data_IF_069744656778
#
_entry.id   IF_069744656778
#
_cell.length_a   1.000
_cell.length_b   1.000
_cell.length_c   1.000
_cell.angle_alpha   90.00
_cell.angle_beta   90.00
_cell.angle_gamma   90.00
#
_symmetry.space_group_name_H-M   'P 1'
#
loop_
_entity.id
_entity.type
_entity.pdbx_description
1 polymer ?
#
# COMPACT_ATOMS: atom_id res chain seq x y z
N UNK A 1 5.55 -7.66 -7.09
CA UNK A 1 4.66 -6.99 -6.30
C UNK A 1 5.04 -5.52 -6.32
N UNK A 2 4.28 -4.36 -6.88
CA UNK A 2 4.25 -3.52 -6.76
C UNK A 2 3.17 -2.15 -6.01
N UNK A 3 3.66 -1.74 -4.94
CA UNK A 3 2.83 -1.15 -3.79
C UNK A 3 3.18 0.24 -4.19
N UNK A 4 1.77 1.00 -4.53
CA UNK A 4 2.16 2.54 -4.42
C UNK A 4 1.26 3.20 -3.09
N UNK A 5 1.49 3.91 -2.09
CA UNK A 5 0.99 4.28 -0.91
C UNK A 5 0.55 6.03 -1.87
N UNK A 6 -0.48 5.80 -2.14
CA UNK A 6 -1.42 7.39 -2.48
C UNK A 6 -1.55 8.18 -0.92
N UNK A 7 -0.88 9.31 -0.94
CA UNK A 7 -1.19 10.31 0.20
C UNK A 7 -0.55 11.29 0.29
N UNK A 8 -1.13 12.38 0.84
CA UNK A 8 -0.12 13.91 0.82
C UNK A 8 0.94 13.68 1.89
N UNK A 9 1.62 12.64 2.18
CA UNK A 9 3.01 12.91 2.65
C UNK A 9 2.66 12.66 4.62
N UNK A 10 1.38 12.19 5.20
CA UNK A 10 1.38 12.79 6.57
C UNK A 10 2.61 11.66 7.91
N UNK A 11 2.75 11.28 8.54
CA UNK A 11 3.32 10.76 9.42
C UNK A 11 2.89 9.52 9.40
N UNK A 12 2.10 9.12 9.62
CA UNK A 12 1.19 7.71 9.28
C UNK A 12 1.75 7.00 8.10
N UNK A 13 1.60 7.58 7.10
CA UNK A 13 1.89 7.26 5.81
C UNK A 13 3.82 6.92 5.96
N UNK A 14 4.20 7.48 5.98
CA UNK A 14 5.87 6.90 6.56
C UNK A 14 6.25 5.73 7.32
N UNK A 15 5.11 5.59 8.25
CA UNK A 15 5.05 4.64 9.25
C UNK A 15 4.90 3.70 8.67
N UNK A 16 3.74 3.56 8.00
CA UNK A 16 3.22 2.09 7.43
C UNK A 16 4.05 1.78 6.23
N UNK A 17 4.84 2.78 5.26
CA UNK A 17 5.81 2.41 4.36
C UNK A 17 6.77 1.38 4.93
N UNK A 18 7.65 2.14 6.14
CA UNK A 18 8.19 1.10 6.64
C UNK A 18 8.18 -0.02 7.28
N UNK A 19 6.79 0.10 7.74
CA UNK A 19 6.11 -1.10 7.90
C UNK A 19 5.48 -2.41 7.02
N UNK A 20 5.11 -1.98 5.60
CA UNK A 20 4.97 -2.45 4.51
C UNK A 20 6.10 -3.00 3.87
N UNK A 21 7.40 -2.51 4.04
CA UNK A 21 8.43 -2.57 3.23
C UNK A 21 9.53 -4.01 4.49
N UNK A 22 9.39 -3.84 5.68
CA UNK A 22 9.97 -5.13 6.64
C UNK A 22 9.24 -6.21 6.32
N UNK A 23 6.99 -5.90 6.16
CA UNK A 23 6.23 -7.37 5.69
C UNK A 23 6.88 -7.75 4.65
N UNK A 24 7.39 -7.23 3.64
CA UNK A 24 7.73 -7.70 2.39
C UNK A 24 8.98 -8.45 2.32
N UNK A 25 9.87 -7.70 3.04
CA UNK A 25 11.22 -8.58 3.42
C UNK A 25 10.97 -9.69 4.30
N UNK A 26 10.45 -9.55 5.34
CA UNK A 26 10.47 -11.23 6.15
C UNK A 26 9.07 -11.92 5.29
N UNK A 27 8.30 -11.69 4.67
CA UNK A 27 7.94 -12.97 3.39
C UNK A 27 8.45 -13.23 2.09
N UNK A 28 9.84 -12.45 2.27
CA UNK A 28 10.56 -12.47 1.27
C UNK A 28 9.72 -12.28 -0.27
N UNK A 29 8.91 -11.79 -0.18
CA UNK A 29 8.15 -10.65 -1.46
C UNK A 29 9.22 -9.48 -2.09
N UNK A 30 9.48 -10.32 -3.23
CA UNK A 30 9.64 -9.01 -3.84
C UNK A 30 8.56 -7.92 -4.55
N UNK A 31 8.49 -7.29 -3.55
CA UNK A 31 7.79 -5.66 -4.11
C UNK A 31 8.26 -4.66 -4.02
N UNK A 32 7.96 -3.97 -4.69
CA UNK A 32 8.58 -2.30 -5.04
C UNK A 32 7.60 -1.54 -4.21
N UNK A 33 8.04 -0.29 -3.58
CA UNK A 33 7.21 0.43 -2.91
C UNK A 33 7.45 2.12 -3.23
N UNK A 34 6.48 2.14 -3.69
CA UNK A 34 6.55 3.82 -4.13
C UNK A 34 5.48 4.77 -3.14
N UNK A 35 6.09 5.90 -3.29
CA UNK A 35 4.79 6.95 -2.55
C UNK A 35 4.51 7.55 -3.80
N UNK A 36 3.21 7.87 -3.66
CA UNK A 36 2.35 8.43 -5.05
C UNK A 36 1.75 9.71 -4.32
N UNK A 37 2.55 10.98 -4.50
CA UNK A 37 1.87 12.34 -3.65
C UNK A 37 1.02 13.11 -4.37
N UNK A 38 1.33 12.68 -5.63
CA UNK A 38 0.17 12.98 -7.23
C UNK A 38 -0.99 13.36 -7.15
N UNK A 39 -2.39 14.20 -6.89
CA UNK A 39 -3.30 14.40 -6.74
C UNK A 39 -4.32 13.66 -8.23
N UNK A 40 -3.65 14.12 -9.29
CA UNK A 40 -3.63 13.68 -10.25
C UNK A 40 -3.97 12.04 -10.86
N UNK A 41 -2.84 11.73 -10.25
CA UNK A 41 -2.44 9.81 -10.57
C UNK A 41 -3.88 9.25 -9.32
N UNK A 42 -3.72 10.14 -8.41
CA UNK A 42 -4.51 9.26 -7.41
C UNK A 42 -6.55 9.57 -7.80
N UNK A 43 -6.50 10.49 -8.20
CA UNK A 43 -7.94 10.60 -9.07
C UNK A 43 -8.31 9.66 -10.12
N UNK A 44 -7.24 9.63 -10.83
CA UNK A 44 -7.19 8.04 -11.61
C UNK A 44 -7.75 6.79 -11.32
N UNK A 45 -7.29 6.75 -10.12
CA UNK A 45 -7.38 5.79 -9.59
C UNK A 45 -9.04 5.47 -8.85
N UNK A 46 -9.40 6.30 -8.80
CA UNK A 46 -11.01 6.81 -8.48
C UNK A 46 -11.07 6.48 -6.35
N UNK A 47 -10.28 6.85 -5.72
CA UNK A 47 -9.55 7.47 -5.16
C UNK A 47 -10.31 8.43 -3.78
N UNK A 48 -11.67 7.93 -3.49
CA UNK A 48 -12.52 9.31 -2.65
C UNK A 48 -11.61 9.48 -1.48
N UNK A 49 -10.90 8.37 -0.77
CA UNK A 49 -10.42 8.71 0.62
C UNK A 49 -8.95 8.71 0.71
N UNK A 50 -8.56 9.39 0.93
CA UNK A 50 -6.87 9.48 0.60
C UNK A 50 -6.70 9.43 2.91
N UNK A 51 -5.39 8.40 2.86
CA UNK A 51 -4.34 7.58 2.16
C UNK A 51 -5.10 7.04 1.75
N UNK A 52 -4.26 5.88 0.83
CA UNK A 52 -4.60 4.50 0.12
C UNK A 52 -3.91 3.79 -0.20
N UNK A 53 -3.70 2.80 -0.29
CA UNK A 53 -2.70 1.47 -0.54
C UNK A 53 -3.45 1.09 -2.03
N UNK A 54 -2.41 1.29 -2.94
CA UNK A 54 -2.64 0.33 -4.25
C UNK A 54 -1.30 -0.80 -4.25
N UNK A 55 -1.49 -2.09 -4.31
CA UNK A 55 -0.70 -2.89 -5.06
C UNK A 55 -1.42 -3.12 -6.71
N UNK A 56 -0.09 -3.74 -7.12
CA UNK A 56 -0.44 -4.36 -8.42
C UNK A 56 -1.34 -3.12 -9.39
N UNK A 57 -1.67 -1.90 -9.43
CA UNK A 57 -2.22 -1.31 -9.74
C UNK A 57 -3.74 -1.55 -9.32
N UNK A 58 -4.10 -1.92 -8.28
CA UNK A 58 -5.38 -2.26 -7.60
C UNK A 58 -5.11 -1.29 -6.31
N UNK A 59 -6.69 -0.95 -5.92
CA UNK A 59 -6.73 0.21 -4.61
C UNK A 59 -7.00 -1.29 -3.78
N UNK A 60 -6.37 -1.93 -2.66
CA UNK A 60 -6.37 -2.95 -1.89
C UNK A 60 -6.85 -2.32 -0.52
N UNK A 61 -6.53 -0.70 -0.37
CA UNK A 61 -6.76 -0.70 1.04
C UNK A 61 -6.99 0.73 1.12
N UNK A 62 -7.95 1.63 1.93
CA UNK A 62 -8.44 3.03 1.70
C UNK A 62 -8.48 3.44 3.11
N UNK A 63 -7.53 4.73 3.55
CA UNK A 63 -7.83 5.00 5.19
C UNK A 63 -6.12 4.62 5.63
N UNK A 64 -5.98 4.74 6.81
CA UNK A 64 -4.33 4.79 7.99
C UNK A 64 -4.92 3.33 8.14
N UNK A 65 -4.13 2.10 7.79
CA UNK A 65 -3.85 1.11 8.30
C UNK A 65 -2.94 0.65 9.06
N UNK A 66 -2.89 -0.48 9.79
CA UNK A 66 -1.68 -0.71 10.81
C UNK A 66 -1.30 -1.97 10.54
N UNK A 67 -0.25 -1.85 10.87
CA UNK A 67 1.03 -2.98 10.71
C UNK A 67 0.41 -4.35 10.08
N UNK A 68 -0.11 -5.38 11.49
CA UNK A 68 -1.20 -6.16 11.16
C UNK A 68 -2.35 -6.39 9.73
N UNK A 69 -3.18 -5.19 9.52
CA UNK A 69 -3.62 -5.17 8.52
C UNK A 69 -2.72 -5.20 7.09
N UNK A 70 -1.51 -4.22 7.26
CA UNK A 70 -0.88 -4.45 5.84
C UNK A 70 -0.42 -6.13 5.68
N UNK A 71 0.07 -6.76 6.68
CA UNK A 71 0.55 -7.62 6.86
C UNK A 71 -0.71 -9.04 5.70
N UNK A 72 -2.05 -8.48 7.11
CA UNK A 72 -2.58 -9.53 6.49
C UNK A 72 -3.68 -9.40 5.35
N UNK A 73 -3.55 -7.87 4.49
CA UNK A 73 -3.49 -7.76 3.12
C UNK A 73 -2.60 -8.70 2.41
N UNK A 74 -1.36 -8.41 2.32
CA UNK A 74 -0.17 -9.01 1.56
C UNK A 74 -0.42 -10.54 1.43
N UNK A 75 -0.41 -10.93 2.75
CA UNK A 75 -1.02 -12.28 2.80
C UNK A 75 -2.40 -12.56 2.00
N UNK A 76 -3.58 -11.91 2.00
CA UNK A 76 -4.76 -12.50 1.31
C UNK A 76 -4.01 -12.48 -0.04
N UNK A 77 -3.50 -11.23 -0.77
CA UNK A 77 -3.27 -10.76 -2.32
C UNK A 77 -1.71 -11.96 -2.43
N UNK A 78 -1.27 -12.64 -1.81
CA UNK A 78 -0.40 -14.02 -1.88
C UNK A 78 -1.53 -15.01 -2.31
N UNK A 79 -2.15 -15.12 -1.73
CA UNK A 79 -3.23 -16.18 -1.58
C UNK A 79 -4.03 -15.94 -2.80
N UNK A 80 -4.76 -15.04 -2.91
CA UNK A 80 -5.48 -14.59 -4.00
C UNK A 80 -5.32 -15.40 -5.62
N UNK A 81 -3.83 -15.14 -5.55
CA UNK A 81 -3.18 -15.26 -6.77
C UNK A 81 -2.44 -16.65 -6.39
N UNK A 82 -3.02 -17.56 -5.94
CA UNK A 82 -2.68 -19.09 -5.79
C UNK A 82 -3.67 -19.93 -6.79
#
# INVERSE_FOLDING_TARGET
>A
MKIKILGTGCAGCKALFATVQKAVSEMNIQAEIVKEEDLMKIMQYDVMSLPAIVVDEKVVAKGNLSLSEVESLLKKLQEEKR
#
